data_IF_079384341563
#
_entry.id   IF_079384341563
#
_cell.length_a   1.000
_cell.length_b   1.000
_cell.length_c   1.000
_cell.angle_alpha   90.00
_cell.angle_beta   90.00
_cell.angle_gamma   90.00
#
_symmetry.space_group_name_H-M   'P 1'
#
loop_
_entity.id
_entity.type
_entity.pdbx_description
1 polymer ?
#
# COMPACT_ATOMS: atom_id res chain seq x y z
N UNK A 1 -34.05 -3.52 31.59
CA UNK A 1 -33.66 -2.29 32.16
C UNK A 1 -34.49 -1.14 32.89
N UNK A 2 -35.02 -0.81 34.04
CA UNK A 2 -36.52 -0.07 34.59
C UNK A 2 -35.65 0.90 34.12
N UNK A 3 -36.46 1.73 33.40
CA UNK A 3 -36.06 3.43 32.93
C UNK A 3 -36.27 3.56 34.04
N UNK A 4 -35.16 4.19 35.09
CA UNK A 4 -34.79 5.01 36.28
C UNK A 4 -35.73 6.51 36.23
N UNK A 5 -36.46 7.41 36.83
CA UNK A 5 -37.09 8.64 36.62
C UNK A 5 -35.92 9.09 36.80
N UNK A 6 -36.31 10.40 35.84
CA UNK A 6 -35.45 11.78 35.35
C UNK A 6 -35.15 12.35 36.72
N UNK A 7 -33.82 12.57 37.11
CA UNK A 7 -33.46 13.50 38.29
C UNK A 7 -34.25 14.85 38.31
N UNK A 8 -34.60 15.30 39.53
CA UNK A 8 -35.43 16.40 39.56
C UNK A 8 -34.23 17.42 39.61
N UNK A 9 -33.95 18.43 38.33
CA UNK A 9 -32.59 19.49 38.78
C UNK A 9 -33.40 20.92 38.86
N UNK A 10 -34.21 20.96 39.27
CA UNK A 10 -34.90 22.13 40.31
C UNK A 10 -33.76 22.95 41.11
N UNK A 11 -33.22 22.64 42.26
CA UNK A 11 -32.15 22.70 43.11
C UNK A 11 -30.89 23.05 42.43
N UNK A 12 -30.45 22.44 41.28
CA UNK A 12 -28.98 22.36 40.35
C UNK A 12 -29.25 24.08 39.93
N UNK A 13 -30.43 24.01 38.89
CA UNK A 13 -31.12 25.28 38.30
C UNK A 13 -30.92 26.47 38.98
N UNK A 14 -31.96 26.52 39.94
CA UNK A 14 -31.62 27.73 41.11
C UNK A 14 -30.25 28.18 41.44
N UNK A 15 -29.39 26.91 41.93
CA UNK A 15 -28.07 27.05 42.21
C UNK A 15 -27.26 27.60 41.40
N UNK A 16 -27.80 27.68 39.91
CA UNK A 16 -26.60 27.70 38.57
C UNK A 16 -27.02 29.09 38.72
N UNK A 17 -28.42 29.70 38.58
CA UNK A 17 -28.89 30.79 38.41
C UNK A 17 -28.27 32.23 39.58
N UNK A 18 -28.19 31.68 40.88
CA UNK A 18 -28.03 32.33 42.13
C UNK A 18 -26.78 32.70 41.87
N UNK A 19 -25.63 31.39 42.19
CA UNK A 19 -24.22 31.46 42.00
C UNK A 19 -23.42 30.04 41.06
N UNK A 20 -23.08 30.19 40.33
CA UNK A 20 -22.43 29.14 39.35
C UNK A 20 -21.13 28.69 39.80
N UNK A 21 -20.17 29.93 40.92
CA UNK A 21 -18.85 29.41 41.31
C UNK A 21 -19.29 28.82 42.39
N UNK A 22 -20.25 28.69 43.03
CA UNK A 22 -20.55 27.96 44.69
C UNK A 22 -20.48 25.83 44.24
N UNK A 23 -20.37 25.64 42.70
CA UNK A 23 -20.78 24.66 42.43
C UNK A 23 -19.11 23.54 42.92
N UNK A 24 -19.50 22.99 43.21
CA UNK A 24 -17.92 21.91 43.78
C UNK A 24 -18.23 20.84 42.36
N UNK A 25 -16.97 19.76 42.24
CA UNK A 25 -16.72 18.82 41.04
C UNK A 25 -17.90 17.89 40.77
N UNK A 26 -17.84 17.46 41.85
CA UNK A 26 -19.22 16.18 42.12
C UNK A 26 -20.55 17.11 41.38
N UNK A 27 -21.25 18.28 41.78
CA UNK A 27 -22.29 18.47 41.49
C UNK A 27 -22.01 19.33 40.20
N UNK A 28 -20.88 19.90 39.62
CA UNK A 28 -21.19 20.32 38.51
C UNK A 28 -20.69 19.03 37.44
N UNK A 29 -20.10 18.43 37.75
CA UNK A 29 -20.21 16.84 36.72
C UNK A 29 -21.46 16.16 36.65
N UNK A 30 -22.43 16.32 37.88
CA UNK A 30 -23.58 15.35 38.09
C UNK A 30 -24.24 16.45 36.73
N UNK A 31 -24.46 17.39 37.07
CA UNK A 31 -25.03 18.74 36.43
C UNK A 31 -25.35 18.76 35.33
N UNK A 32 -24.30 18.42 34.54
CA UNK A 32 -24.06 18.94 33.16
C UNK A 32 -24.64 17.08 32.84
N UNK A 33 -24.43 16.26 33.23
CA UNK A 33 -24.50 15.16 32.79
C UNK A 33 -25.91 15.01 33.08
N UNK A 34 -26.49 15.44 34.09
CA UNK A 34 -28.38 14.97 33.80
C UNK A 34 -28.95 16.01 32.79
N UNK A 35 -28.71 17.33 32.81
CA UNK A 35 -29.05 18.21 31.91
C UNK A 35 -28.84 17.37 30.21
N UNK A 36 -27.68 16.51 29.75
CA UNK A 36 -27.47 16.14 29.01
C UNK A 36 -28.34 14.84 28.72
N UNK A 37 -28.79 13.73 29.99
CA UNK A 37 -29.03 12.34 29.88
C UNK A 37 -30.86 12.83 29.43
N UNK A 38 -31.43 13.99 29.84
CA UNK A 38 -32.70 14.41 30.04
C UNK A 38 -32.78 14.87 28.76
N UNK A 39 -31.97 15.46 27.51
CA UNK A 39 -32.18 15.47 26.34
C UNK A 39 -32.11 17.48 26.42
N UNK A 40 -31.47 18.00 27.30
CA UNK A 40 -31.32 19.50 27.84
C UNK A 40 -30.20 19.38 27.15
N UNK A 41 -29.67 19.75 25.93
CA UNK A 41 -28.24 19.18 25.43
C UNK A 41 -27.88 20.65 25.02
N UNK A 42 -28.56 21.52 25.28
CA UNK A 42 -28.50 22.80 25.32
C UNK A 42 -28.27 23.82 26.20
N UNK A 43 -28.58 23.56 27.20
CA UNK A 43 -28.42 23.68 28.84
C UNK A 43 -27.40 23.45 29.11
N UNK A 44 -26.98 21.98 28.71
CA UNK A 44 -25.98 21.05 29.15
C UNK A 44 -24.89 21.90 28.59
N UNK A 45 -25.02 22.72 27.04
CA UNK A 45 -23.45 23.33 26.90
C UNK A 45 -23.43 24.47 27.61
N UNK A 46 -24.37 25.28 27.92
CA UNK A 46 -24.40 26.54 28.34
C UNK A 46 -24.05 26.62 29.70
N UNK A 47 -24.16 25.61 30.47
CA UNK A 47 -23.99 25.31 31.96
C UNK A 47 -22.36 25.06 31.58
N UNK A 48 -22.15 23.56 31.30
CA UNK A 48 -20.27 23.84 30.59
C UNK A 48 -19.73 24.57 30.60
N UNK A 49 -20.10 25.62 29.31
CA UNK A 49 -19.36 26.64 29.09
C UNK A 49 -19.18 27.39 30.13
N UNK A 50 -20.41 28.05 31.07
CA UNK A 50 -20.32 29.03 32.15
C UNK A 50 -19.50 28.45 33.27
N UNK A 51 -19.25 27.21 33.95
CA UNK A 51 -18.68 26.73 33.97
C UNK A 51 -17.11 26.42 34.03
N UNK A 52 -16.54 26.34 32.70
CA UNK A 52 -15.21 27.10 32.27
C UNK A 52 -14.65 28.08 32.68
N UNK A 53 -15.76 29.20 32.50
CA UNK A 53 -15.40 30.54 32.86
C UNK A 53 -15.35 31.00 34.63
N UNK A 54 -16.22 30.72 34.84
CA UNK A 54 -16.48 30.71 36.47
C UNK A 54 -15.62 30.20 37.50
N UNK A 55 -15.46 28.31 37.11
CA UNK A 55 -15.49 27.63 37.96
C UNK A 55 -13.90 27.11 38.16
N UNK A 56 -13.13 28.02 39.31
CA UNK A 56 -11.67 27.31 39.06
C UNK A 56 -11.75 25.68 40.04
N UNK A 57 -11.32 25.28 39.14
CA UNK A 57 -10.35 23.61 39.93
C UNK A 57 -11.45 23.11 39.36
N UNK A 58 -12.63 23.12 38.26
CA UNK A 58 -13.46 22.44 38.13
C UNK A 58 -13.13 21.49 37.03
N UNK A 59 -13.24 19.90 37.21
CA UNK A 59 -12.67 19.41 35.51
C UNK A 59 -13.52 17.91 35.48
N UNK A 60 -14.22 17.32 36.40
CA UNK A 60 -15.26 16.15 36.51
C UNK A 60 -16.25 16.59 35.26
N UNK A 61 -16.99 17.58 34.99
CA UNK A 61 -17.77 18.13 34.00
C UNK A 61 -17.70 17.95 32.31
N UNK A 62 -15.91 18.04 32.37
CA UNK A 62 -15.46 18.24 31.14
C UNK A 62 -15.75 17.40 30.35
N UNK A 63 -15.63 16.06 30.11
CA UNK A 63 -16.61 14.81 29.11
C UNK A 63 -17.91 15.08 29.38
N UNK A 64 -18.80 15.68 29.75
CA UNK A 64 -19.99 15.47 29.96
C UNK A 64 -20.26 16.58 29.15
N UNK A 65 -19.44 17.75 28.96
CA UNK A 65 -19.72 18.78 28.10
C UNK A 65 -19.12 18.40 26.98
N UNK A 66 -18.03 17.69 26.73
CA UNK A 66 -17.42 17.56 25.36
C UNK A 66 -18.89 16.41 24.69
N UNK A 67 -19.06 15.56 25.47
CA UNK A 67 -20.18 15.29 24.80
C UNK A 67 -21.27 15.89 24.58
N UNK A 68 -22.16 16.89 25.21
CA UNK A 68 -23.13 17.55 24.79
C UNK A 68 -22.53 17.90 23.66
N UNK A 69 -21.31 18.90 23.33
CA UNK A 69 -20.78 19.56 22.28
C UNK A 69 -21.00 18.59 21.11
N UNK A 70 -20.20 17.22 21.31
CA UNK A 70 -20.40 15.89 20.29
C UNK A 70 -21.29 15.60 19.69
N UNK A 71 -22.31 15.42 20.84
CA UNK A 71 -24.06 15.06 20.25
C UNK A 71 -24.59 16.32 19.32
N UNK A 72 -24.58 17.32 19.65
CA UNK A 72 -25.44 18.85 18.94
C UNK A 72 -24.60 18.50 17.38
N UNK A 73 -23.06 18.84 17.66
CA UNK A 73 -22.31 19.81 16.32
C UNK A 73 -21.64 18.90 15.50
N UNK A 74 -21.06 17.44 16.60
CA UNK A 74 -20.39 16.22 15.64
C UNK A 74 -20.95 15.33 15.03
N UNK A 75 -21.55 14.39 15.64
CA UNK A 75 -22.22 13.71 15.74
C UNK A 75 -23.60 13.82 14.75
N UNK A 76 -23.46 14.33 13.38
CA UNK A 76 -24.28 14.67 12.24
C UNK A 76 -23.88 14.74 10.94
N UNK A 77 -25.06 14.47 10.43
CA UNK A 77 -24.87 13.74 8.81
C UNK A 77 -23.96 14.80 8.03
N UNK A 78 -22.93 14.27 7.46
CA UNK A 78 -22.13 14.92 6.48
C UNK A 78 -22.52 16.08 5.28
N UNK A 79 -23.55 16.29 5.08
CA UNK A 79 -24.46 17.32 4.41
C UNK A 79 -24.35 18.62 5.27
N UNK A 80 -24.94 18.34 6.51
CA UNK A 80 -25.37 19.18 7.73
C UNK A 80 -23.59 20.00 8.13
N UNK A 81 -22.59 18.83 7.94
CA UNK A 81 -21.30 19.12 8.33
C UNK A 81 -20.53 20.45 7.31
N UNK A 82 -20.57 20.23 6.02
CA UNK A 82 -20.37 21.06 4.83
C UNK A 82 -21.19 22.58 4.94
N UNK A 83 -22.36 22.17 5.52
CA UNK A 83 -23.28 23.40 5.57
C UNK A 83 -22.35 24.72 6.45
N UNK A 84 -21.77 24.06 7.52
CA UNK A 84 -21.27 24.70 8.44
C UNK A 84 -19.89 24.39 8.86
N UNK A 85 -19.34 24.48 8.26
CA UNK A 85 -17.60 23.10 8.16
C UNK A 85 -16.60 23.90 9.26
N UNK A 86 -16.81 25.69 9.31
CA UNK A 86 -16.29 26.43 10.34
C UNK A 86 -16.25 26.13 11.62
N UNK A 87 -17.91 25.95 11.96
CA UNK A 87 -18.24 25.76 12.83
C UNK A 87 -18.15 24.30 13.42
N UNK A 88 -18.49 23.47 12.76
CA UNK A 88 -17.70 22.15 12.96
C UNK A 88 -16.21 21.80 13.27
N UNK A 89 -15.16 22.38 12.77
CA UNK A 89 -14.45 22.44 13.09
C UNK A 89 -13.66 23.06 13.88
N UNK A 90 -14.40 24.16 14.35
CA UNK A 90 -14.37 25.30 15.51
C UNK A 90 -14.57 24.21 16.68
N UNK A 91 -16.05 22.99 16.60
CA UNK A 91 -15.85 22.48 17.63
C UNK A 91 -15.36 20.95 17.99
N UNK A 92 -15.13 20.79 17.18
CA UNK A 92 -13.62 19.81 16.75
C UNK A 92 -12.53 20.22 17.62
N UNK A 93 -11.97 21.66 17.10
CA UNK A 93 -10.65 21.91 18.64
C UNK A 93 -11.39 22.31 20.12
N UNK A 94 -12.28 22.82 20.49
CA UNK A 94 -12.85 23.08 21.16
C UNK A 94 -13.19 21.54 22.36
N UNK A 95 -13.57 20.49 21.83
CA UNK A 95 -13.60 19.09 22.62
C UNK A 95 -12.16 18.90 22.29
N UNK A 96 -11.37 18.88 21.60
CA UNK A 96 -9.98 18.47 21.87
C UNK A 96 -8.72 19.52 22.78
N UNK A 97 -9.50 20.31 22.84
CA UNK A 97 -8.56 21.33 23.50
C UNK A 97 -8.83 21.24 25.09
N UNK A 98 -9.96 20.91 25.28
CA UNK A 98 -10.27 20.53 26.65
C UNK A 98 -10.59 19.15 27.13
N UNK A 99 -10.71 18.05 26.05
CA UNK A 99 -11.12 16.69 26.94
C UNK A 99 -9.99 15.89 26.82
N UNK A 100 -9.44 15.14 27.67
CA UNK A 100 -8.56 14.04 27.24
C UNK A 100 -8.51 13.30 26.64
N UNK A 101 -7.32 12.29 26.43
CA UNK A 101 -8.05 10.88 25.42
C UNK A 101 -7.92 9.26 26.55
N UNK A 102 -8.98 9.43 27.51
CA UNK A 102 -8.85 8.38 28.28
C UNK A 102 -10.61 7.87 28.11
N UNK A 103 -10.81 6.96 28.74
CA UNK A 103 -11.64 5.93 28.72
C UNK A 103 -12.96 6.69 29.05
N UNK A 104 -14.21 6.83 28.00
CA UNK A 104 -15.14 7.62 28.18
C UNK A 104 -15.47 9.24 27.88
N UNK A 105 -14.03 9.72 26.82
CA UNK A 105 -13.73 10.46 26.24
C UNK A 105 -14.39 10.95 25.28
N UNK A 106 -14.66 11.77 24.99
CA UNK A 106 -15.45 12.24 23.51
C UNK A 106 -14.66 12.77 22.68
N UNK A 107 -13.05 12.39 23.19
CA UNK A 107 -12.10 13.14 22.38
C UNK A 107 -12.02 12.28 20.93
N UNK A 108 -11.50 10.83 20.66
CA UNK A 108 -11.32 10.20 19.93
C UNK A 108 -12.61 9.80 18.83
N UNK A 109 -13.76 9.77 19.66
CA UNK A 109 -14.84 10.15 18.72
C UNK A 109 -15.04 11.43 17.72
N UNK A 110 -14.90 11.99 18.03
CA UNK A 110 -14.64 13.37 17.51
C UNK A 110 -13.80 13.43 16.65
N UNK A 111 -12.55 13.13 16.75
CA UNK A 111 -11.53 13.23 15.92
C UNK A 111 -11.58 11.79 14.56
N UNK A 112 -12.33 10.30 14.95
CA UNK A 112 -12.91 9.98 13.86
C UNK A 112 -14.07 10.32 13.15
N UNK A 113 -14.66 10.67 13.41
CA UNK A 113 -15.92 11.57 12.65
C UNK A 113 -15.64 13.04 12.30
N UNK A 114 -14.62 13.66 12.34
CA UNK A 114 -13.89 14.58 11.56
C UNK A 114 -12.77 13.84 10.60
N UNK A 115 -12.50 12.89 10.93
CA UNK A 115 -11.46 11.94 9.97
C UNK A 115 -12.23 11.23 8.86
N UNK A 116 -13.04 10.67 9.23
CA UNK A 116 -14.13 10.00 7.88
C UNK A 116 -15.07 11.44 7.16
N UNK A 117 -14.94 12.15 7.78
CA UNK A 117 -15.52 13.49 6.99
C UNK A 117 -14.84 13.87 5.58
N UNK A 118 -13.57 14.38 6.73
CA UNK A 118 -12.63 14.90 5.63
C UNK A 118 -11.94 13.25 4.43
N UNK A 119 -11.87 12.28 4.65
CA UNK A 119 -11.67 11.13 3.87
C UNK A 119 -12.74 11.39 2.75
N UNK A 120 -14.18 11.36 3.06
CA UNK A 120 -15.47 11.30 2.10
C UNK A 120 -14.83 12.56 0.62
N UNK A 121 -14.04 13.71 1.36
CA UNK A 121 -13.92 14.47 0.40
C UNK A 121 -12.92 14.24 -1.19
N UNK A 122 -13.51 14.86 -2.30
CA UNK A 122 -12.76 14.71 -3.51
C UNK A 122 -12.12 16.33 -4.08
N UNK A 123 -10.81 16.54 -3.97
CA UNK A 123 -10.35 15.72 -3.47
C UNK A 123 -9.33 15.62 -2.53
N UNK A 124 -9.45 13.96 -1.60
CA UNK A 124 -8.99 14.49 0.02
C UNK A 124 -8.18 15.38 0.62
N UNK A 125 -8.18 16.25 1.68
CA UNK A 125 -7.48 16.72 2.28
C UNK A 125 -6.62 16.35 3.00
N UNK A 126 -5.45 16.41 3.07
CA UNK A 126 -4.62 15.04 3.34
C UNK A 126 -3.84 15.84 4.70
N UNK A 127 -3.30 17.00 3.98
CA UNK A 127 -3.30 18.01 5.25
C UNK A 127 -3.97 18.27 6.61
N UNK A 128 -5.62 18.32 6.35
CA UNK A 128 -6.57 18.42 7.62
C UNK A 128 -5.98 17.16 8.08
N UNK A 129 -6.80 15.86 7.28
CA UNK A 129 -6.53 14.95 8.04
C UNK A 129 -5.19 14.32 8.90
N UNK A 130 -3.81 14.43 8.36
CA UNK A 130 -2.70 14.69 9.26
C UNK A 130 -2.82 15.57 10.50
N UNK A 131 -3.37 16.46 10.34
CA UNK A 131 -3.65 17.69 11.65
C UNK A 131 -4.85 16.73 12.75
N UNK A 132 -5.47 16.27 12.22
CA UNK A 132 -6.75 15.62 13.27
C UNK A 132 -5.69 14.26 13.75
N UNK A 133 -4.74 13.83 13.00
CA UNK A 133 -4.39 12.48 13.62
C UNK A 133 -3.21 12.73 14.78
N UNK A 134 -2.59 14.16 14.50
CA UNK A 134 -1.99 14.99 15.72
C UNK A 134 -2.64 14.99 16.47
N UNK A 135 -3.71 14.86 17.19
CA UNK A 135 -4.65 15.47 18.16
C UNK A 135 -4.65 14.31 19.32
N UNK A 136 -4.21 12.91 18.38
CA UNK A 136 -4.55 12.15 19.24
C UNK A 136 -2.99 11.39 19.58
N UNK A 137 -2.71 10.78 21.16
CA UNK A 137 -1.87 10.58 21.27
C UNK A 137 -1.97 8.76 21.01
N UNK A 138 -1.13 8.85 19.94
CA UNK A 138 -0.43 7.26 19.46
C UNK A 138 -0.37 6.34 20.52
N UNK A 139 0.59 6.37 21.76
CA UNK A 139 1.02 5.75 22.08
C UNK A 139 -0.71 4.75 23.12
N UNK A 140 -1.22 5.37 23.24
CA UNK A 140 -2.64 5.31 24.39
C UNK A 140 -3.56 4.46 23.39
N UNK A 141 -3.61 4.32 22.41
CA UNK A 141 -4.48 4.06 21.14
C UNK A 141 -4.41 2.78 21.41
N UNK A 142 -5.60 1.54 20.96
CA UNK A 142 -5.59 0.44 21.01
C UNK A 142 -5.51 -0.22 20.21
N UNK A 143 -4.12 -1.57 20.92
CA UNK A 143 -3.61 -2.71 19.23
C UNK A 143 -4.97 -3.44 18.94
N UNK A 144 -5.71 -3.96 20.22
CA UNK A 144 -7.08 -4.72 19.78
C UNK A 144 -7.74 -4.35 18.74
N UNK A 145 -8.40 -5.11 17.77
CA UNK A 145 -9.01 -5.19 16.55
C UNK A 145 -10.38 -5.04 17.30
N UNK A 146 -11.20 -4.03 16.06
CA UNK A 146 -12.59 -3.91 16.59
C UNK A 146 -13.45 -5.21 15.80
N UNK A 147 -14.30 -5.69 16.58
CA UNK A 147 -15.50 -6.72 16.48
C UNK A 147 -16.64 -5.89 16.88
N UNK A 148 -17.71 -5.94 15.43
CA UNK A 148 -18.83 -5.39 15.28
C UNK A 148 -20.26 -6.44 15.62
N UNK A 149 -20.82 -5.80 16.37
CA UNK A 149 -22.32 -7.34 16.44
C UNK A 149 -22.77 -8.39 15.85
N UNK A 150 -21.73 -8.67 14.76
CA UNK A 150 -22.00 -9.65 13.90
C UNK A 150 -20.65 -10.18 13.76
N UNK A 151 -20.10 -10.19 14.91
CA UNK A 151 -18.18 -11.06 14.81
C UNK A 151 -17.30 -10.69 14.04
N UNK A 152 -17.61 -9.62 13.03
CA UNK A 152 -16.81 -9.39 12.33
C UNK A 152 -15.93 -8.38 13.01
N UNK A 153 -14.13 -8.84 12.45
CA UNK A 153 -13.48 -7.87 12.60
C UNK A 153 -12.67 -6.90 11.83
N UNK A 154 -12.18 -5.89 12.53
CA UNK A 154 -11.88 -4.62 11.74
C UNK A 154 -10.75 -3.80 12.71
N UNK A 155 -9.99 -3.49 11.53
CA UNK A 155 -8.43 -2.83 12.10
C UNK A 155 -8.56 -1.87 13.44
N UNK A 156 -7.86 -2.40 14.41
CA UNK A 156 -7.60 -1.38 15.30
C UNK A 156 -7.28 0.19 15.69
N UNK A 157 -7.68 0.51 16.46
CA UNK A 157 -7.12 2.41 16.72
C UNK A 157 -5.93 2.89 15.91
N UNK A 158 -5.08 1.68 16.97
CA UNK A 158 -3.38 2.39 16.29
C UNK A 158 -3.57 1.65 15.13
N UNK A 159 -3.66 0.99 14.67
CA UNK A 159 -3.49 0.45 13.20
C UNK A 159 -3.87 1.50 12.14
N UNK A 160 -5.60 1.79 12.03
CA UNK A 160 -6.00 2.81 11.64
C UNK A 160 -4.66 4.36 11.50
N UNK A 161 -4.72 4.14 12.60
CA UNK A 161 -3.80 5.99 12.41
C UNK A 161 -2.28 5.81 12.02
N UNK A 162 -1.96 4.26 12.25
CA UNK A 162 -0.37 4.73 11.37
C UNK A 162 -0.62 4.74 9.74
N UNK A 163 -1.61 3.56 9.51
CA UNK A 163 -1.77 3.80 8.11
C UNK A 163 -2.41 4.51 7.32
N UNK A 164 -2.99 5.44 8.17
CA UNK A 164 -3.34 6.87 7.63
C UNK A 164 -2.06 7.99 7.68
N UNK A 165 -1.52 8.22 8.88
CA UNK A 165 -0.24 9.01 8.93
C UNK A 165 0.94 8.58 7.71
N UNK A 166 1.04 7.54 7.55
CA UNK A 166 1.91 6.88 6.51
C UNK A 166 1.25 7.39 5.45
N UNK A 167 0.09 7.21 4.86
CA UNK A 167 -0.42 7.75 3.67
C UNK A 167 -0.43 9.35 3.52
N UNK A 168 -0.94 9.76 4.61
CA UNK A 168 -1.05 11.41 4.45
C UNK A 168 0.34 11.99 4.53
N UNK A 169 1.57 11.24 4.82
CA UNK A 169 2.89 11.80 4.18
C UNK A 169 3.57 11.63 3.35
N UNK A 170 3.24 10.30 2.95
CA UNK A 170 3.65 10.32 1.07
C UNK A 170 2.87 11.29 0.40
N UNK A 171 1.61 11.92 0.36
CA UNK A 171 0.43 12.35 -0.34
C UNK A 171 0.69 13.62 -0.42
N UNK A 172 1.40 14.38 1.01
CA UNK A 172 1.88 15.41 0.84
C UNK A 172 3.17 15.84 0.60
N UNK A 173 3.73 14.77 0.16
CA UNK A 173 5.52 14.76 -0.43
C UNK A 173 6.58 14.75 0.80
N UNK A 174 6.05 14.75 1.97
CA UNK A 174 7.17 14.46 3.47
C UNK A 174 7.41 13.45 3.00
N UNK A 175 8.16 12.60 2.12
CA UNK A 175 8.75 11.59 1.94
C UNK A 175 9.61 10.89 3.43
N UNK A 176 10.59 12.02 4.23
CA UNK A 176 11.21 11.70 5.09
C UNK A 176 9.97 10.78 6.22
N UNK A 177 9.05 12.00 6.33
CA UNK A 177 8.26 11.38 7.43
C UNK A 177 7.27 9.93 7.13
N UNK A 178 6.91 10.05 5.90
CA UNK A 178 6.24 8.48 5.43
C UNK A 178 7.29 7.60 5.99
N UNK A 179 8.43 8.00 5.42
CA UNK A 179 9.43 6.48 5.94
C UNK A 179 9.66 5.96 7.37
N UNK A 180 9.24 7.63 8.27
CA UNK A 180 9.50 7.52 9.71
C UNK A 180 8.65 6.51 10.55
N UNK A 181 7.44 6.99 10.42
CA UNK A 181 6.03 6.53 10.51
C UNK A 181 6.03 4.98 10.09
N UNK A 182 6.19 4.83 8.83
CA UNK A 182 6.28 3.40 8.59
C UNK A 182 7.07 2.65 9.55
N UNK A 183 8.26 2.78 9.51
CA UNK A 183 9.49 1.68 10.33
C UNK A 183 8.67 1.75 11.74
N UNK A 184 8.28 3.15 12.26
CA UNK A 184 7.80 3.25 13.68
C UNK A 184 6.52 2.51 13.36
N UNK A 185 5.08 1.85 13.18
CA UNK A 185 4.05 1.01 12.61
C UNK A 185 4.79 -0.50 12.77
N UNK A 186 6.11 -0.97 11.90
CA UNK A 186 6.11 -2.04 11.60
C UNK A 186 6.63 -2.43 13.21
N UNK A 187 7.15 -1.66 14.19
CA UNK A 187 7.93 -2.39 15.35
C UNK A 187 6.62 -2.64 16.61
N UNK A 188 5.33 -2.25 15.65
CA UNK A 188 4.56 -2.32 16.54
C UNK A 188 3.78 -3.70 16.72
N UNK A 189 3.35 -4.28 17.72
CA UNK A 189 2.82 -5.50 18.12
C UNK A 189 1.11 -5.57 17.44
N UNK A 190 1.05 -5.21 15.98
CA UNK A 190 -0.56 -4.43 15.79
C UNK A 190 -0.66 -6.05 15.01
N UNK A 191 -1.75 -6.55 14.66
CA UNK A 191 -2.92 -7.48 13.83
C UNK A 191 -2.78 -6.65 12.74
N UNK A 192 -2.41 -7.02 11.61
CA UNK A 192 -3.10 -6.14 10.39
C UNK A 192 -4.05 -6.49 9.83
N UNK A 193 -4.74 -5.93 9.02
CA UNK A 193 -6.27 -6.29 8.19
C UNK A 193 -6.08 -5.85 7.11
N UNK A 194 -7.19 -5.87 5.94
CA UNK A 194 -7.34 -5.58 4.79
C UNK A 194 -6.24 -5.20 4.05
N UNK A 195 -4.87 -6.30 4.00
CA UNK A 195 -3.71 -5.37 3.34
C UNK A 195 -2.95 -4.40 3.60
N UNK A 196 -3.16 -3.75 4.50
CA UNK A 196 -3.29 -2.52 5.67
C UNK A 196 -1.42 -2.52 5.38
N UNK A 197 -0.91 -3.47 6.28
CA UNK A 197 0.52 -3.51 6.37
C UNK A 197 1.41 -3.63 4.66
N UNK A 198 0.80 -4.04 3.81
CA UNK A 198 1.40 -3.80 2.40
C UNK A 198 1.09 -2.64 1.82
N UNK A 199 0.15 -1.80 1.78
CA UNK A 199 0.18 -0.40 1.52
C UNK A 199 1.26 0.51 2.37
N UNK A 200 1.35 0.02 3.67
CA UNK A 200 2.48 0.52 4.25
C UNK A 200 3.61 1.06 3.47
N UNK A 201 3.87 -0.22 3.80
CA UNK A 201 5.37 -0.97 2.92
C UNK A 201 5.69 -0.07 1.48
N UNK A 202 4.23 -0.03 0.91
CA UNK A 202 3.94 0.15 -0.58
C UNK A 202 4.78 1.67 -0.63
N UNK A 203 3.97 2.79 0.22
CA UNK A 203 3.72 4.12 0.95
C UNK A 203 5.49 4.15 1.17
N UNK A 204 6.46 3.18 1.77
CA UNK A 204 7.29 3.49 2.41
C UNK A 204 8.37 3.05 0.84
N UNK A 205 8.65 1.94 0.76
CA UNK A 205 9.15 1.76 -1.05
C UNK A 205 9.38 3.35 -1.64
N UNK A 206 7.72 3.56 -2.18
CA UNK A 206 7.53 5.10 -3.21
C UNK A 206 8.71 5.94 -2.56
N UNK A 207 8.44 6.32 -1.13
CA UNK A 207 8.76 7.60 -0.08
C UNK A 207 10.93 7.29 -0.68
N UNK A 208 11.14 6.13 -0.73
CA UNK A 208 12.29 5.64 -0.30
C UNK A 208 13.33 5.65 -1.96
N UNK A 209 12.51 5.79 -2.61
CA UNK A 209 12.76 6.10 -4.71
C UNK A 209 12.81 7.75 -4.54
N UNK A 210 12.22 8.38 -3.40
CA UNK A 210 12.53 10.04 -3.94
C UNK A 210 13.42 10.74 -2.75
N UNK A 211 13.71 9.72 -2.02
CA UNK A 211 14.76 9.85 -1.34
C UNK A 211 16.20 9.63 -1.18
N UNK A 212 16.08 8.97 -2.92
CA UNK A 212 17.71 8.22 -3.75
C UNK A 212 17.90 7.10 -2.87
N UNK A 213 17.29 6.16 -1.71
CA UNK A 213 17.40 4.79 -0.81
C UNK A 213 17.06 3.70 -1.79
N UNK A 214 17.88 4.01 -3.33
CA UNK A 214 17.34 2.60 -4.22
C UNK A 214 17.18 0.88 -3.77
N UNK A 215 18.31 0.62 -2.87
CA UNK A 215 18.69 -0.28 -2.59
C UNK A 215 17.28 -0.97 -1.49
N UNK A 216 16.93 -0.22 -0.15
CA UNK A 216 15.98 -0.37 0.11
C UNK A 216 14.63 -0.49 -0.13
N UNK A 217 14.06 0.29 -1.24
CA UNK A 217 12.95 0.13 -2.09
C UNK A 217 13.23 -0.79 -2.81
N UNK A 218 13.89 -1.23 -3.62
CA UNK A 218 14.43 -2.64 -4.01
C UNK A 218 13.64 -3.34 -3.18
N UNK A 219 14.51 -3.85 -2.77
CA UNK A 219 13.46 -5.15 -1.04
C UNK A 219 12.14 -4.74 -0.90
N UNK A 220 12.17 -3.79 -0.94
CA UNK A 220 10.90 -3.65 0.18
C UNK A 220 9.57 -3.88 -1.26
N UNK A 221 9.98 -3.37 -2.41
CA UNK A 221 9.24 -3.65 -3.80
C UNK A 221 9.22 -5.30 -4.16
N UNK A 222 9.71 -5.91 -3.69
CA UNK A 222 10.80 -7.40 -4.09
C UNK A 222 10.04 -8.08 -2.93
N UNK A 223 9.67 -7.95 -1.63
CA UNK A 223 9.12 -8.14 -0.13
C UNK A 223 7.24 -8.22 -1.10
N UNK A 224 7.06 -7.34 -1.55
CA UNK A 224 5.63 -7.22 -1.73
C UNK A 224 5.08 -8.03 -2.59
N UNK A 225 6.01 -7.80 -4.11
CA UNK A 225 5.42 -8.59 -4.93
C UNK A 225 4.17 -7.95 -5.62
N UNK A 226 3.14 -9.22 -5.98
CA UNK A 226 1.52 -8.72 -6.67
C UNK A 226 0.89 -8.93 -6.05
N UNK A 227 1.01 -8.35 -4.12
CA UNK A 227 0.33 -8.07 -3.53
C UNK A 227 -0.41 -6.97 -3.17
N UNK A 228 -0.26 -6.09 -4.23
CA UNK A 228 -1.28 -4.88 -4.11
C UNK A 228 -1.84 -4.74 -4.99
N UNK A 229 -3.03 -4.79 -4.60
CA UNK A 229 -4.09 -4.60 -5.56
C UNK A 229 -4.24 -3.55 -7.17
N UNK A 230 -3.93 -3.69 -8.03
CA UNK A 230 -4.04 -2.69 -8.87
C UNK A 230 -2.76 -1.71 -9.30
N UNK A 231 -1.29 -2.46 -8.43
CA UNK A 231 -0.08 -1.95 -8.60
C UNK A 231 0.49 -3.05 -9.28
N UNK A 232 1.28 -3.20 -10.69
CA UNK A 232 1.96 -3.35 -11.72
C UNK A 232 3.10 -3.58 -10.57
N UNK A 233 4.16 -4.87 -10.41
CA UNK A 233 5.20 -4.90 -9.27
C UNK A 233 6.40 -4.65 -10.60
N UNK A 234 6.00 -5.61 -11.39
CA UNK A 234 6.88 -5.50 -12.45
C UNK A 234 7.39 -3.89 -13.13
N UNK A 235 6.30 -3.22 -13.52
CA UNK A 235 6.35 -2.26 -13.86
C UNK A 235 7.26 -1.14 -12.81
N UNK A 236 6.58 -1.07 -11.72
CA UNK A 236 7.83 -0.41 -10.40
C UNK A 236 9.09 -0.96 -10.06
N UNK A 237 9.47 -1.67 -10.36
CA UNK A 237 10.71 -2.87 -10.55
C UNK A 237 11.57 -2.29 -12.24
N UNK A 238 11.36 -2.41 -13.05
CA UNK A 238 11.33 -1.40 -13.90
C UNK A 238 11.98 -0.24 -14.47
N UNK A 239 10.86 0.43 -14.10
CA UNK A 239 11.39 1.92 -13.81
C UNK A 239 11.72 2.21 -12.69
N UNK A 240 12.41 1.25 -11.61
CA UNK A 240 13.49 1.67 -10.25
C UNK A 240 14.65 1.33 -11.27
N UNK A 241 14.39 0.14 -11.75
CA UNK A 241 15.89 -0.28 -12.23
C UNK A 241 16.52 0.93 -13.53
N UNK A 242 15.13 1.42 -14.19
CA UNK A 242 16.04 1.81 -15.73
C UNK A 242 16.50 3.78 -14.85
N UNK A 243 15.91 4.31 -13.80
CA UNK A 243 16.15 5.57 -13.27
C UNK A 243 17.24 5.33 -12.84
N UNK A 244 18.15 4.05 -12.27
CA UNK A 244 18.79 4.01 -11.49
C UNK A 244 20.47 3.30 -12.05
N UNK A 245 20.21 3.21 -13.42
CA UNK A 245 21.10 2.60 -14.44
C UNK A 245 21.10 1.21 -14.35
N UNK A 246 20.31 0.55 -13.92
CA UNK A 246 20.63 -0.85 -13.86
C UNK A 246 19.58 -1.56 -15.18
N UNK A 247 20.17 -1.02 -15.98
CA UNK A 247 19.39 -1.29 -17.48
C UNK A 247 19.05 -2.76 -17.97
N UNK A 248 20.45 -4.02 -17.27
CA UNK A 248 20.21 -5.20 -17.79
C UNK A 248 19.36 -5.52 -16.38
N UNK A 249 19.55 -5.80 -15.71
CA UNK A 249 18.10 -5.86 -14.64
C UNK A 249 16.82 -5.39 -15.05
N UNK A 250 16.68 -4.28 -15.61
CA UNK A 250 15.59 -3.92 -15.83
C UNK A 250 15.12 -4.47 -17.19
N UNK A 251 15.89 -4.86 -18.35
CA UNK A 251 15.63 -5.73 -19.23
C UNK A 251 15.38 -6.91 -18.78
N UNK A 252 16.12 -7.66 -18.25
CA UNK A 252 15.95 -9.48 -17.81
C UNK A 252 14.52 -9.16 -17.16
N UNK A 253 14.06 -8.58 -16.10
CA UNK A 253 12.47 -8.56 -15.87
C UNK A 253 11.54 -8.24 -17.25
N UNK A 254 12.25 -7.81 -17.94
CA UNK A 254 11.17 -7.11 -19.05
C UNK A 254 10.99 -8.63 -19.82
N UNK A 255 12.07 -8.79 -20.54
CA UNK A 255 12.26 -10.38 -21.07
C UNK A 255 11.96 -11.52 -20.14
N UNK A 256 11.69 -11.62 -19.17
CA UNK A 256 11.36 -12.83 -18.15
C UNK A 256 9.78 -12.81 -17.79
N UNK A 257 9.18 -11.64 -17.97
CA UNK A 257 7.78 -10.86 -18.24
C UNK A 257 7.11 -11.08 -19.63
N UNK A 258 7.99 -11.15 -20.39
CA UNK A 258 7.39 -11.44 -21.99
C UNK A 258 7.00 -13.08 -22.37
N UNK A 259 8.49 -14.03 -21.32
CA UNK A 259 7.95 -15.22 -21.63
C UNK A 259 7.06 -15.35 -20.78
N UNK A 260 7.26 -15.32 -19.68
CA UNK A 260 5.89 -16.00 -18.74
C UNK A 260 4.72 -15.43 -19.35
N UNK A 261 4.14 -14.28 -19.93
CA UNK A 261 2.88 -13.42 -20.94
C UNK A 261 2.37 -14.80 -22.19
N UNK A 262 3.10 -14.64 -23.08
CA UNK A 262 3.10 -15.85 -24.11
C UNK A 262 2.52 -14.68 -24.93
N UNK A 263 1.59 -15.02 -26.10
CA UNK A 263 1.01 -14.40 -26.68
C UNK A 263 -0.41 -13.96 -26.52
N UNK A 264 -0.98 -12.88 -25.61
CA UNK A 264 -1.83 -12.66 -25.52
C UNK A 264 -2.35 -10.74 -25.79
N UNK A 265 -3.42 -10.34 -26.70
CA UNK A 265 -3.44 -9.09 -26.84
C UNK A 265 -3.12 -8.13 -25.41
N UNK A 266 -4.22 -8.58 -24.38
CA UNK A 266 -4.20 -8.03 -23.22
C UNK A 266 -2.41 -7.28 -23.12
N UNK A 267 -1.59 -7.91 -23.27
CA UNK A 267 0.27 -7.58 -22.72
C UNK A 267 0.16 -6.79 -24.11
N UNK A 268 -0.64 -5.55 -24.93
CA UNK A 268 0.39 -4.61 -26.14
C UNK A 268 1.48 -3.91 -25.24
N UNK A 269 1.10 -3.39 -24.21
CA UNK A 269 2.44 -2.25 -24.14
C UNK A 269 3.30 -3.12 -23.44
N UNK A 270 3.12 -4.31 -22.83
CA UNK A 270 4.54 -4.98 -22.91
C UNK A 270 5.65 -5.61 -23.97
N UNK A 271 4.67 -5.68 -25.48
CA UNK A 271 5.37 -5.86 -26.60
C UNK A 271 5.36 -4.70 -27.16
N UNK A 272 5.48 -3.42 -26.85
CA UNK A 272 5.26 -1.93 -27.00
C UNK A 272 7.06 -1.77 -26.67
N UNK A 273 7.04 -2.32 -24.77
CA UNK A 273 8.29 -1.76 -24.34
C UNK A 273 9.55 -3.47 -24.86
N UNK A 274 9.10 -4.05 -25.08
CA UNK A 274 10.31 -5.21 -26.04
C UNK A 274 10.49 -4.44 -26.93
N UNK A 275 9.63 -4.01 -27.81
CA UNK A 275 9.88 -3.14 -29.59
C UNK A 275 10.77 -2.37 -28.83
N UNK A 276 10.66 -1.68 -28.08
CA UNK A 276 11.71 -0.01 -27.32
C UNK A 276 13.03 -1.19 -26.65
N UNK A 277 13.17 -1.92 -26.47
CA UNK A 277 14.84 -2.75 -26.05
C UNK A 277 15.06 -3.04 -27.28
N UNK A 278 14.62 -3.80 -27.90
CA UNK A 278 15.34 -4.48 -28.90
C UNK A 278 16.46 -3.48 -30.09
N UNK A 279 15.62 -2.40 -30.08
CA UNK A 279 16.13 -1.38 -30.75
C UNK A 279 17.82 -0.70 -30.31
N UNK A 280 17.90 -1.43 -28.88
CA UNK A 280 19.09 -0.97 -28.36
C UNK A 280 20.26 -1.87 -28.63
N UNK A 281 19.87 -2.97 -28.88
CA UNK A 281 20.92 -4.12 -30.02
C UNK A 281 21.37 -3.96 -31.41
N UNK A 282 21.79 -4.37 -31.36
CA UNK A 282 22.36 -4.48 -33.23
C UNK A 282 21.69 -5.72 -34.12
N UNK A 283 21.04 -6.68 -33.74
CA UNK A 283 20.16 -8.01 -34.53
C UNK A 283 19.02 -7.25 -35.26
N UNK A 284 19.42 -6.37 -36.25
CA UNK A 284 18.58 -6.37 -37.18
C UNK A 284 16.93 -6.82 -37.61
N UNK A 285 16.98 -8.13 -37.43
CA UNK A 285 16.38 -9.51 -37.59
C UNK A 285 15.49 -8.81 -36.13
N UNK A 286 15.42 -9.68 -35.29
CA UNK A 286 14.68 -9.21 -34.18
C UNK A 286 14.36 -7.69 -33.70
N UNK A 287 14.66 -6.52 -34.46
CA UNK A 287 14.08 -5.73 -34.67
C UNK A 287 12.46 -5.37 -35.74
N UNK A 288 13.14 -6.10 -36.62
CA UNK A 288 12.25 -5.92 -37.30
C UNK A 288 10.98 -6.86 -37.25
N UNK A 289 11.38 -8.08 -36.98
CA UNK A 289 10.22 -9.44 -36.34
C UNK A 289 9.56 -8.38 -34.89
N UNK A 290 10.32 -7.73 -33.95
CA UNK A 290 9.36 -6.89 -33.35
C UNK A 290 8.63 -5.89 -33.93
N UNK A 291 9.18 -5.29 -34.59
CA UNK A 291 8.20 -3.82 -35.73
C UNK A 291 6.76 -4.53 -36.09
N UNK A 292 7.35 -5.80 -36.84
CA UNK A 292 6.26 -6.34 -37.49
C UNK A 292 5.44 -6.73 -36.96
N UNK A 293 5.48 -7.84 -35.59
CA UNK A 293 4.89 -8.10 -34.75
C UNK A 293 3.61 -7.45 -34.11
N UNK A 294 4.36 -6.15 -33.44
CA UNK A 294 3.35 -5.12 -32.74
C UNK A 294 2.59 -4.26 -33.88
N UNK A 295 2.92 -3.72 -34.95
CA UNK A 295 2.26 -3.56 -36.25
C UNK A 295 1.02 -4.87 -36.30
N UNK A 296 0.97 -6.01 -36.95
CA UNK A 296 0.21 -6.19 -37.85
C UNK A 296 -0.80 -6.95 -36.38
N UNK A 297 -0.20 -7.03 -34.67
CA UNK A 297 -1.03 -7.04 -33.35
C UNK A 297 -2.40 -5.75 -33.54
N UNK A 298 -1.50 -4.79 -33.93
CA UNK A 298 -2.64 -3.78 -33.61
C UNK A 298 -3.49 -3.17 -34.59
N UNK A 299 -2.86 -3.80 -36.16
CA UNK A 299 -3.99 -3.87 -37.65
C UNK A 299 -4.71 -4.80 -37.01
N UNK A 300 -4.61 -5.92 -36.90
CA UNK A 300 -5.76 -7.10 -36.30
C UNK A 300 -6.92 -6.55 -35.28
N UNK A 301 -6.33 -5.70 -34.25
CA UNK A 301 -7.33 -4.94 -33.34
C UNK A 301 -7.71 -3.91 -33.43
N UNK A 302 -7.43 -3.42 -34.70
CA UNK A 302 -8.17 -2.09 -35.05
C UNK A 302 -7.58 -1.11 -34.23
N UNK A 303 -6.30 -1.62 -33.62
CA UNK A 303 -5.48 -0.09 -33.06
C UNK A 303 -4.61 0.88 -33.96
N UNK A 304 -4.06 1.81 -33.29
CA UNK A 304 -3.86 2.73 -34.27
C UNK A 304 -2.27 2.53 -34.72
N UNK A 305 -1.92 2.58 -35.81
CA UNK A 305 -0.47 1.89 -36.33
C UNK A 305 0.40 2.78 -36.40
N UNK A 306 -0.01 4.19 -36.85
CA UNK A 306 0.45 5.34 -37.84
C UNK A 306 1.97 5.32 -37.25
N UNK A 307 2.92 4.51 -35.81
CA UNK A 307 4.25 4.79 -35.31
C UNK A 307 4.60 3.17 -35.73
N UNK A 308 4.17 2.26 -36.38
CA UNK A 308 4.80 1.48 -36.77
C UNK A 308 4.89 1.15 -38.17
N UNK A 309 5.79 0.43 -38.60
CA UNK A 309 5.75 0.07 -40.10
C UNK A 309 5.95 -1.49 -40.45
N UNK A 310 5.62 -1.87 -41.40
CA UNK A 310 5.67 -3.16 -41.38
C UNK A 310 6.51 -3.38 -43.28
N UNK A 311 7.58 -3.81 -43.42
CA UNK A 311 8.27 -4.16 -44.52
C UNK A 311 7.87 -5.32 -45.35
N UNK A 312 7.62 -5.33 -46.44
CA UNK A 312 6.64 -6.30 -47.57
C UNK A 312 6.81 -7.41 -46.91
N UNK A 313 8.46 -7.72 -46.65
CA UNK A 313 8.51 -9.75 -46.31
C UNK A 313 7.38 -10.18 -45.54
N UNK A 314 7.46 -9.16 -44.61
CA UNK A 314 6.13 -10.04 -43.44
C UNK A 314 4.37 -8.75 -43.54
N UNK A 315 4.28 -8.60 -44.47
CA UNK A 315 2.39 -8.01 -44.72
C UNK A 315 2.01 -8.88 -44.84
N UNK A 316 2.45 -10.29 -45.49
CA UNK A 316 1.09 -10.88 -45.46
C UNK A 316 1.42 -12.50 -43.82
N UNK A 317 1.91 -12.17 -43.13
CA UNK A 317 2.42 -12.80 -42.15
C UNK A 317 1.33 -12.31 -41.00
N UNK A 318 0.65 -13.45 -40.25
CA UNK A 318 -0.12 -12.75 -39.36
C UNK A 318 0.80 -12.52 -38.17
N UNK A 319 0.05 -11.84 -36.99
CA UNK A 319 0.74 -11.56 -35.70
C UNK A 319 0.93 -12.67 -34.64
N UNK A 320 0.41 -13.71 -34.88
CA UNK A 320 0.87 -15.00 -34.18
C UNK A 320 2.04 -15.95 -34.57
N UNK A 321 2.07 -15.64 -36.10
CA UNK A 321 3.30 -16.18 -36.91
C UNK A 321 4.49 -15.23 -36.40
N UNK A 322 4.36 -14.33 -36.21
CA UNK A 322 5.18 -13.25 -36.14
C UNK A 322 5.69 -12.78 -34.65
N UNK A 323 4.89 -13.53 -33.69
CA UNK A 323 4.73 -13.50 -32.56
C UNK A 323 5.86 -14.65 -31.91
N UNK A 324 5.83 -15.97 -32.71
CA UNK A 324 6.76 -17.29 -32.33
C UNK A 324 8.08 -16.78 -33.41
N UNK A 325 8.03 -16.36 -34.04
CA UNK A 325 9.70 -15.84 -34.85
C UNK A 325 10.06 -14.95 -34.38
N UNK A 326 9.46 -14.09 -33.51
CA UNK A 326 10.20 -12.92 -32.79
C UNK A 326 10.56 -13.84 -31.41
N UNK A 327 9.72 -14.18 -30.41
CA UNK A 327 9.93 -15.02 -29.57
C UNK A 327 11.55 -16.25 -29.37
N UNK A 328 11.52 -17.08 -30.68
CA UNK A 328 12.85 -17.50 -30.92
C UNK A 328 14.19 -16.97 -31.23
N UNK A 329 14.10 -15.87 -32.16
CA UNK A 329 15.07 -15.39 -32.27
C UNK A 329 15.49 -13.73 -31.27
N UNK A 330 14.64 -13.35 -30.37
CA UNK A 330 14.67 -12.87 -29.31
C UNK A 330 15.22 -13.49 -28.43
N UNK A 331 14.93 -14.90 -27.86
CA UNK A 331 15.66 -16.24 -27.15
C UNK A 331 17.01 -16.86 -27.52
N UNK A 332 17.42 -17.08 -28.37
CA UNK A 332 18.40 -17.16 -29.26
C UNK A 332 19.79 -16.07 -28.95
N UNK A 333 19.19 -14.86 -28.86
CA UNK A 333 19.97 -13.75 -28.65
C UNK A 333 19.68 -12.44 -27.79
N UNK A 334 19.80 -13.27 -26.10
CA UNK A 334 19.44 -12.55 -25.14
C UNK A 334 20.60 -11.76 -24.38
N UNK A 335 22.32 -12.47 -24.73
CA UNK A 335 23.31 -12.14 -24.55
C UNK A 335 23.60 -10.35 -25.09
N UNK A 336 23.13 -10.05 -26.11
CA UNK A 336 23.23 -8.94 -26.71
C UNK A 336 22.08 -7.53 -25.70
N UNK A 337 21.54 -8.34 -24.61
CA UNK A 337 20.54 -7.33 -24.23
C UNK A 337 20.74 -7.98 -22.19
N UNK A 338 20.80 -8.62 -21.96
CA UNK A 338 20.84 -8.93 -20.35
C UNK A 338 21.97 -9.56 -20.09
N UNK A 339 22.22 -10.04 -19.00
CA UNK A 339 23.53 -10.72 -18.71
C UNK A 339 23.24 -12.49 -18.56
N UNK A 340 23.79 -13.18 -19.31
CA UNK A 340 24.05 -14.65 -19.63
C UNK A 340 24.93 -15.44 -19.00
N UNK A 341 24.40 -16.48 -17.92
CA UNK A 341 25.96 -17.26 -16.70
C UNK A 341 25.77 -18.61 -17.16
N UNK A 342 26.70 -19.25 -17.07
CA UNK A 342 26.41 -21.01 -17.38
C UNK A 342 26.55 -21.57 -16.01
N UNK A 343 26.08 -22.53 -15.76
CA UNK A 343 25.79 -23.67 -14.57
C UNK A 343 25.93 -24.95 -14.61
N UNK A 344 26.16 -25.56 -13.61
CA UNK A 344 25.77 -27.35 -13.53
C UNK A 344 23.99 -27.28 -13.15
N UNK A 345 23.28 -28.14 -13.26
CA UNK A 345 22.49 -28.48 -12.32
C UNK A 345 22.80 -29.80 -11.79
N UNK A 346 22.64 -29.58 -9.92
CA UNK A 346 22.82 -30.13 -8.88
C UNK A 346 21.86 -31.18 -8.58
N UNK A 347 20.73 -30.68 -8.87
CA UNK A 347 19.29 -31.36 -8.12
C UNK A 347 17.99 -30.89 -8.78
N UNK A 348 17.30 -31.71 -9.04
CA UNK A 348 15.94 -31.59 -9.87
C UNK A 348 14.75 -32.78 -9.34
N UNK A 349 14.29 -32.01 -8.36
CA UNK A 349 13.04 -32.57 -8.34
C UNK A 349 11.80 -33.22 -9.17
N UNK A 350 11.58 -33.90 -9.83
CA UNK A 350 10.77 -34.02 -10.96
C UNK A 350 9.26 -34.04 -10.38
N UNK A 351 9.16 -34.45 -9.47
CA UNK A 351 7.84 -34.71 -9.26
C UNK A 351 6.84 -33.23 -8.96
N UNK A 352 7.95 -32.22 -8.54
CA UNK A 352 7.89 -30.95 -8.00
C UNK A 352 8.06 -29.57 -8.71
N UNK A 353 8.72 -30.32 -9.99
CA UNK A 353 9.43 -29.22 -11.17
C UNK A 353 10.19 -27.98 -10.90
N UNK A 354 11.02 -28.21 -9.64
CA UNK A 354 11.75 -27.21 -9.35
C UNK A 354 13.19 -27.64 -9.14
N UNK A 355 14.49 -27.10 -9.06
CA UNK A 355 16.31 -27.69 -9.01
C UNK A 355 16.73 -26.38 -8.66
N UNK A 356 17.89 -27.15 -8.44
CA UNK A 356 19.02 -26.08 -8.30
C UNK A 356 20.34 -26.16 -9.25
N UNK A 357 21.07 -24.99 -9.19
CA UNK A 357 21.95 -24.58 -10.33
C UNK A 357 23.41 -24.85 -9.40
N UNK A 358 24.31 -24.80 -9.11
CA UNK A 358 25.26 -24.77 -8.96
C UNK A 358 26.31 -23.51 -9.92
N UNK A 359 26.85 -22.58 -9.03
CA UNK A 359 27.30 -21.71 -9.92
C UNK A 359 28.59 -21.62 -9.54
N UNK A 360 29.78 -22.10 -10.09
CA UNK A 360 31.36 -22.42 -10.21
C UNK A 360 32.31 -21.58 -9.24
N UNK A 361 31.24 -20.49 -8.13
CA UNK A 361 31.77 -19.18 -7.50
C UNK A 361 32.61 -19.72 -6.40
N UNK A 362 32.82 -20.80 -5.91
CA UNK A 362 32.90 -21.10 -4.27
C UNK A 362 32.49 -20.84 -2.83
N UNK A 363 30.96 -20.37 -3.34
CA UNK A 363 30.31 -19.60 -2.30
C UNK A 363 29.21 -20.38 -1.69
N UNK A 364 29.67 -21.78 -2.65
CA UNK A 364 28.47 -22.69 -1.82
C UNK A 364 26.76 -22.99 -1.66
N UNK A 365 26.47 -21.97 -2.11
CA UNK A 365 25.02 -21.61 -2.73
C UNK A 365 24.33 -22.15 -3.50
N UNK A 366 23.62 -22.70 -3.95
CA UNK A 366 22.90 -23.28 -4.82
C UNK A 366 21.62 -22.55 -5.69
N UNK A 367 21.50 -21.55 -6.76
CA UNK A 367 20.55 -20.91 -7.18
C UNK A 367 19.10 -21.88 -7.84
N UNK A 368 18.23 -21.44 -6.95
CA UNK A 368 17.07 -22.28 -7.40
C UNK A 368 16.42 -21.76 -8.68
N UNK A 369 16.04 -22.69 -9.33
CA UNK A 369 15.20 -22.14 -10.17
C UNK A 369 13.33 -23.69 -10.50
N UNK A 370 12.46 -23.08 -11.17
CA UNK A 370 11.94 -24.51 -11.70
C UNK A 370 11.60 -24.33 -13.26
N UNK A 371 11.24 -25.55 -13.30
CA UNK A 371 10.54 -26.19 -15.02
C UNK A 371 10.52 -25.05 -15.82
N UNK A 372 9.57 -24.28 -15.20
CA UNK A 372 8.82 -23.16 -15.98
C UNK A 372 9.22 -21.95 -16.17
N UNK A 373 11.11 -22.04 -15.67
CA UNK A 373 11.72 -20.96 -16.12
C UNK A 373 12.66 -21.36 -17.31
N UNK A 374 12.65 -22.53 -17.87
CA UNK A 374 13.23 -22.74 -18.80
C UNK A 374 12.21 -22.07 -19.77
N UNK A 375 13.31 -21.67 -21.17
CA UNK A 375 12.80 -21.04 -22.41
C UNK A 375 11.90 -22.27 -23.44
N UNK A 376 12.47 -23.37 -23.35
CA UNK A 376 12.07 -24.52 -24.23
C UNK A 376 11.41 -25.48 -23.68
N UNK A 377 10.76 -26.57 -23.91
CA UNK A 377 10.00 -27.63 -23.19
C UNK A 377 11.20 -28.87 -23.31
N UNK A 378 12.38 -28.80 -22.53
CA UNK A 378 13.42 -29.46 -22.28
C UNK A 378 13.24 -30.67 -20.96
N UNK A 379 13.74 -31.66 -20.90
CA UNK A 379 13.71 -32.88 -19.75
C UNK A 379 15.17 -32.50 -19.51
N UNK A 380 14.94 -32.14 -17.67
CA UNK A 380 15.90 -31.69 -17.06
C UNK A 380 16.26 -32.48 -16.56
N UNK A 381 17.92 -33.10 -16.38
CA UNK A 381 18.29 -34.06 -16.07
C UNK A 381 19.41 -33.43 -14.75
N UNK A 382 20.01 -34.46 -14.03
CA UNK A 382 20.86 -33.75 -12.73
C UNK A 382 22.48 -33.76 -14.14
N UNK A 383 22.69 -32.90 -13.80
CA UNK A 383 24.33 -32.59 -14.77
C UNK A 383 24.07 -31.54 -15.75
N UNK A 384 22.98 -31.55 -16.38
CA UNK A 384 22.86 -30.54 -17.61
C UNK A 384 23.86 -29.54 -17.33
N UNK A 385 24.68 -29.11 -18.16
CA UNK A 385 25.05 -27.94 -18.51
C UNK A 385 24.17 -26.10 -19.03
N UNK A 386 24.03 -25.36 -18.30
CA UNK A 386 22.69 -24.67 -18.81
C UNK A 386 23.11 -23.80 -18.28
N UNK A 387 22.80 -22.75 -19.51
CA UNK A 387 22.83 -21.22 -19.74
C UNK A 387 21.45 -20.52 -18.99
N UNK A 388 21.88 -19.17 -18.27
CA UNK A 388 20.52 -18.67 -17.40
C UNK A 388 20.90 -17.24 -17.08
N UNK A 389 19.53 -16.65 -16.94
CA UNK A 389 20.00 -15.21 -16.27
C UNK A 389 19.40 -15.22 -14.23
N UNK A 390 20.04 -13.96 -14.32
CA UNK A 390 19.67 -13.78 -12.72
C UNK A 390 18.53 -12.92 -12.62
N UNK A 391 17.60 -13.30 -11.89
CA UNK A 391 16.75 -12.13 -11.38
C UNK A 391 16.45 -12.17 -10.14
N UNK A 392 16.21 -11.33 -9.52
CA UNK A 392 16.17 -10.77 -7.87
C UNK A 392 14.52 -11.24 -7.54
N UNK A 393 14.53 -11.72 -6.15
CA UNK A 393 13.23 -11.96 -5.95
C UNK A 393 13.78 -11.74 -4.30
N UNK A 394 12.36 -12.27 -3.73
CA UNK A 394 12.51 -12.27 -1.82
C UNK A 394 12.32 -14.05 -1.24
N UNK A 395 13.09 -14.10 -0.73
CA UNK A 395 12.97 -15.84 -0.03
C UNK A 395 12.05 -14.93 0.85
N UNK A 396 10.33 -15.74 0.89
CA UNK A 396 9.30 -15.20 2.43
C UNK A 396 9.81 -16.62 3.58
N UNK A 397 10.24 -17.72 3.10
CA UNK A 397 10.68 -18.60 4.61
C UNK A 397 11.95 -17.67 5.20
N UNK A 398 12.59 -17.48 4.21
CA UNK A 398 13.84 -16.68 5.26
C UNK A 398 13.91 -15.15 5.54
N UNK A 399 12.71 -14.44 4.91
CA UNK A 399 12.25 -13.25 4.83
C UNK A 399 13.55 -12.27 4.59
N UNK A 400 14.50 -12.99 3.25
CA UNK A 400 15.09 -11.66 2.88
C UNK A 400 15.05 -11.95 1.46
N UNK A 401 15.94 -10.92 0.70
CA UNK A 401 16.42 -10.55 -0.38
C UNK A 401 16.72 -12.46 -1.15
N UNK A 402 16.71 -12.67 -2.47
CA UNK A 402 17.42 -13.81 -2.83
C UNK A 402 17.31 -13.86 -4.32
N UNK A 403 17.75 -14.43 -5.07
CA UNK A 403 17.99 -14.53 -6.74
C UNK A 403 17.57 -16.24 -7.19
N UNK A 404 16.96 -15.57 -8.56
CA UNK A 404 16.69 -17.45 -9.12
C UNK A 404 17.08 -17.45 -10.57
N UNK A 405 17.68 -18.32 -10.99
CA UNK A 405 17.96 -18.26 -12.18
C UNK A 405 16.48 -18.35 -13.06
N UNK A 406 16.41 -17.80 -14.25
CA UNK A 406 15.23 -17.64 -15.14
C UNK A 406 15.76 -17.56 -17.05
N UNK A 407 15.24 -17.83 -17.76
CA UNK A 407 15.10 -18.02 -18.98
C UNK A 407 16.44 -18.96 -19.51
N UNK A 408 15.99 -20.27 -18.67
CA UNK A 408 16.89 -21.38 -19.12
C UNK A 408 16.99 -21.94 -20.35
N UNK A 409 18.21 -22.33 -20.50
CA UNK A 409 18.32 -23.25 -21.71
C UNK A 409 19.68 -24.16 -21.09
N UNK A 410 19.59 -25.09 -21.76
CA UNK A 410 20.28 -26.79 -21.62
C UNK A 410 21.82 -26.49 -22.88
N UNK A 411 22.87 -26.37 -22.29
CA UNK A 411 24.05 -25.97 -23.70
C UNK A 411 24.25 -27.60 -23.92
N UNK A 412 24.14 -28.46 -23.37
CA UNK A 412 25.07 -29.84 -23.47
C UNK A 412 24.42 -30.71 -22.32
N UNK A 413 24.20 -32.01 -22.25
CA UNK A 413 24.12 -32.80 -21.50
C UNK A 413 25.82 -33.30 -21.51
N UNK A 414 26.15 -33.21 -19.68
CA UNK A 414 27.26 -33.85 -19.26
C UNK A 414 26.43 -34.75 -19.02
N UNK A 415 27.41 -36.32 -20.04
CA UNK A 415 27.01 -37.49 -20.09
C UNK A 415 27.99 -37.91 -19.29
N UNK A 416 27.93 -38.30 -18.18
CA UNK A 416 29.12 -38.84 -17.24
C UNK A 416 29.04 -40.52 -17.53
N UNK A 417 30.09 -40.88 -18.67
CA UNK A 417 30.01 -42.48 -18.39
C UNK A 417 30.64 -42.61 -17.40
#
# INVERSE_FOLDING_TARGET
>A
MEKREPKDLTNYDKRFEEDPSSFNDFQAMDYVKELKNQGRTDDAIEVGKTFLQVGEGLSGFINHYGYALYNKYINIDDDKIKEKEDLFFSIVDEITNLCKQEKYSPLEATINKAMKYVMNQKPVRYQKLSELLDKLDVQTLSIEPFVNSAGKEYESKKEKWYRLKVRCSYEMEDYKSCVEYANMAFTQPIKWHYNNLNWVKYYRASSLVHLKRYEEAENEFLSLGNKIPNVDSFQVLYDLYMNTGKVKEAYTNLVYKFFKAGYNLDELGLYEMILDMVKTGQNQEVIDLANAFVYQLKAENQKDVSQNSISEQYQDTDSSSLYDRLYNQLMEHLDEYIDRFEGKVVYYNKDKEFGSIDQDNDSGDHLFFRQSDYIYDEMVEKYDVVEYSLMKTFDFKKQQPSSKAILIKTLYEDIQY
#
